data_IF_710752646183
#
_entry.id   IF_710752646183
#
_cell.length_a   1.000
_cell.length_b   1.000
_cell.length_c   1.000
_cell.angle_alpha   90.00
_cell.angle_beta   90.00
_cell.angle_gamma   90.00
#
_symmetry.space_group_name_H-M   'P 1'
#
loop_
_entity.id
_entity.type
_entity.pdbx_description
1 polymer ?
#
# COMPACT_ATOMS: atom_id res chain seq x y z
N UNK A 1 -36.09 17.86 5.80
CA UNK A 1 -34.83 19.04 5.77
C UNK A 1 -33.89 18.83 4.29
N UNK A 2 -34.21 20.30 3.73
CA UNK A 2 -34.33 21.15 2.09
C UNK A 2 -32.77 20.89 2.36
N UNK A 3 -31.60 19.83 1.72
CA UNK A 3 -30.45 20.41 0.90
C UNK A 3 -30.48 20.89 -0.32
N UNK A 4 -30.07 22.41 -0.01
CA UNK A 4 -29.51 22.93 -1.04
C UNK A 4 -28.36 22.97 -2.23
N UNK A 5 -28.27 21.36 -2.04
CA UNK A 5 -26.88 21.27 -3.06
C UNK A 5 -27.07 20.38 -3.90
N UNK A 6 -28.47 19.85 -4.19
CA UNK A 6 -28.99 18.75 -5.15
C UNK A 6 -28.51 19.68 -6.52
N UNK A 7 -27.90 19.35 -7.30
CA UNK A 7 -27.93 19.70 -8.54
C UNK A 7 -29.34 19.07 -9.26
N UNK A 8 -30.01 19.72 -10.05
CA UNK A 8 -31.04 18.93 -10.61
C UNK A 8 -30.39 18.88 -12.21
N UNK A 9 -29.82 17.87 -11.98
CA UNK A 9 -29.94 17.20 -13.43
C UNK A 9 -31.29 16.73 -14.64
N UNK A 10 -31.17 17.59 -15.70
CA UNK A 10 -32.58 17.05 -16.45
C UNK A 10 -32.56 15.51 -16.98
N UNK A 11 -31.70 14.78 -16.86
CA UNK A 11 -31.31 14.06 -18.19
C UNK A 11 -31.78 12.72 -17.44
N UNK A 12 -32.50 12.48 -16.95
CA UNK A 12 -32.69 11.27 -16.21
C UNK A 12 -33.60 10.71 -15.30
N UNK A 13 -34.99 11.54 -16.25
CA UNK A 13 -36.41 11.11 -16.03
C UNK A 13 -36.73 10.07 -16.36
N UNK A 14 -36.76 8.70 -15.65
CA UNK A 14 -37.08 7.51 -15.57
C UNK A 14 -36.64 6.44 -14.63
N UNK A 15 -35.62 6.47 -14.25
CA UNK A 15 -35.13 5.95 -13.16
C UNK A 15 -35.42 6.38 -11.64
N UNK A 16 -36.40 6.01 -10.75
CA UNK A 16 -36.62 6.01 -9.28
C UNK A 16 -35.56 5.95 -8.51
N UNK A 17 -34.44 6.72 -8.37
CA UNK A 17 -33.34 6.53 -7.58
C UNK A 17 -33.40 6.96 -6.51
N UNK A 18 -33.17 6.37 -4.94
CA UNK A 18 -33.39 7.37 -4.11
C UNK A 18 -32.61 8.35 -3.63
N UNK A 19 -33.70 9.45 -3.23
CA UNK A 19 -32.59 10.30 -2.68
C UNK A 19 -31.55 10.30 -1.47
N UNK A 20 -31.39 9.39 -0.99
CA UNK A 20 -30.11 9.00 0.27
C UNK A 20 -29.42 8.75 -0.25
N UNK A 21 -28.91 8.56 -2.01
CA UNK A 21 -27.45 8.13 -2.61
C UNK A 21 -26.78 9.48 -2.87
N UNK A 22 -27.35 10.55 -2.54
CA UNK A 22 -26.69 11.53 -3.32
C UNK A 22 -25.73 12.53 -1.51
N UNK A 23 -25.82 11.41 -0.03
CA UNK A 23 -24.48 12.24 0.47
C UNK A 23 -23.49 12.81 -0.14
N UNK A 24 -22.58 13.22 1.27
CA UNK A 24 -21.43 13.45 1.45
C UNK A 24 -20.60 12.15 1.41
N UNK A 25 -21.11 10.79 1.42
CA UNK A 25 -20.48 9.49 1.33
C UNK A 25 -19.68 9.46 0.02
N UNK A 26 -20.39 9.14 -1.24
CA UNK A 26 -19.84 9.43 -2.27
C UNK A 26 -18.85 10.39 -2.58
N UNK A 27 -19.15 11.77 -2.12
CA UNK A 27 -18.16 12.74 -2.01
C UNK A 27 -16.43 12.69 -1.03
N UNK A 28 -17.05 12.09 -0.45
CA UNK A 28 -15.83 11.63 0.06
C UNK A 28 -14.80 10.10 -0.14
N UNK A 29 -15.50 8.92 -1.32
CA UNK A 29 -15.42 8.25 -2.08
C UNK A 29 -14.52 8.30 -3.15
N UNK A 30 -14.74 9.97 -3.69
CA UNK A 30 -14.67 10.96 -4.74
C UNK A 30 -13.25 11.65 -4.42
N UNK A 31 -13.17 11.75 -3.16
CA UNK A 31 -12.09 12.25 -2.87
C UNK A 31 -10.85 11.73 -2.33
N UNK A 32 -11.23 10.18 -2.04
CA UNK A 32 -10.10 9.13 -1.82
C UNK A 32 -9.72 8.55 -2.81
N UNK A 33 -10.80 8.40 -4.47
CA UNK A 33 -9.87 8.12 -5.49
C UNK A 33 -9.15 9.00 -6.32
N UNK A 34 -9.22 9.99 -6.14
CA UNK A 34 -7.61 11.40 -7.14
C UNK A 34 -7.09 12.25 -6.47
N UNK A 35 -6.03 11.25 -6.06
CA UNK A 35 -4.63 12.04 -5.44
C UNK A 35 -3.37 11.65 -6.50
N UNK A 36 -3.15 12.10 -7.93
CA UNK A 36 -2.03 12.04 -8.84
C UNK A 36 -1.50 13.28 -8.53
N UNK A 37 -0.65 13.66 -7.75
CA UNK A 37 -0.02 14.65 -8.01
C UNK A 37 1.19 14.85 -8.72
N UNK A 38 1.15 15.69 -10.42
CA UNK A 38 1.62 16.01 -11.27
C UNK A 38 2.99 16.82 -11.31
N UNK A 39 4.15 16.53 -11.30
CA UNK A 39 5.12 17.54 -10.97
C UNK A 39 6.10 18.00 -12.52
N UNK A 40 6.27 18.92 -12.44
CA UNK A 40 6.53 20.07 -13.46
C UNK A 40 8.29 19.57 -14.60
N UNK A 41 9.24 18.87 -13.25
CA UNK A 41 10.25 18.55 -13.72
C UNK A 41 10.10 16.93 -14.27
N UNK A 42 8.98 16.34 -13.91
CA UNK A 42 8.89 14.85 -14.82
C UNK A 42 8.35 15.50 -15.88
N UNK A 43 7.25 16.39 -16.44
CA UNK A 43 6.73 16.73 -17.61
C UNK A 43 8.08 17.01 -18.69
N UNK A 44 9.66 17.80 -18.09
CA UNK A 44 10.64 18.07 -18.93
C UNK A 44 11.28 16.70 -19.18
N UNK A 45 11.43 15.72 -18.19
CA UNK A 45 12.84 14.84 -18.35
C UNK A 45 11.95 13.97 -19.72
N UNK A 46 10.54 13.67 -19.71
CA UNK A 46 9.97 13.13 -20.36
C UNK A 46 9.46 13.52 -21.75
N UNK A 47 10.06 14.88 -22.23
CA UNK A 47 9.96 15.35 -23.57
C UNK A 47 8.61 16.03 -24.09
N UNK A 48 7.47 16.20 -22.70
CA UNK A 48 6.07 16.60 -23.09
C UNK A 48 5.72 18.05 -23.41
N UNK A 49 6.78 19.03 -23.76
CA UNK A 49 7.02 20.02 -23.27
C UNK A 49 5.82 20.46 -24.32
N UNK A 50 6.32 19.65 -25.47
CA UNK A 50 5.86 20.03 -26.95
C UNK A 50 4.41 20.18 -27.60
N UNK A 51 4.15 18.27 -26.78
CA UNK A 51 3.06 17.55 -26.76
C UNK A 51 1.35 18.01 -26.32
N UNK A 52 0.47 17.83 -26.92
CA UNK A 52 -1.07 18.45 -26.94
C UNK A 52 -1.25 17.79 -25.42
N UNK A 53 -2.13 18.76 -24.86
CA UNK A 53 -2.55 18.06 -23.73
C UNK A 53 -3.24 16.82 -23.20
N UNK A 54 -3.59 16.41 -24.70
CA UNK A 54 -4.37 15.20 -24.39
C UNK A 54 -3.11 13.67 -24.28
N UNK A 55 -2.19 14.48 -24.89
CA UNK A 55 -0.72 13.51 -24.49
C UNK A 55 0.08 12.97 -23.36
N UNK A 56 -0.13 14.59 -22.81
CA UNK A 56 0.22 14.43 -21.48
C UNK A 56 -0.49 13.49 -20.32
N UNK A 57 -2.29 13.96 -20.76
CA UNK A 57 -2.83 13.27 -19.63
C UNK A 57 -2.68 11.87 -20.04
N UNK A 58 -2.72 11.16 -21.10
CA UNK A 58 -2.43 9.63 -21.65
C UNK A 58 -0.91 9.33 -21.02
N UNK A 59 -0.27 9.88 -21.37
CA UNK A 59 1.44 9.37 -20.01
C UNK A 59 0.84 9.62 -18.90
N UNK A 60 0.32 10.24 -17.99
CA UNK A 60 0.02 9.86 -16.86
C UNK A 60 -0.55 9.09 -16.45
N UNK A 61 -2.18 9.05 -17.02
CA UNK A 61 -2.59 7.53 -16.76
C UNK A 61 -2.02 6.59 -17.07
N UNK A 62 -1.02 6.07 -18.55
CA UNK A 62 -0.53 4.83 -18.50
C UNK A 62 0.35 4.74 -17.43
N UNK A 63 1.46 5.99 -16.91
CA UNK A 63 2.13 5.34 -15.26
C UNK A 63 1.31 4.95 -14.54
N UNK A 64 0.07 5.45 -14.12
CA UNK A 64 -0.98 4.93 -13.00
C UNK A 64 -1.48 4.23 -13.16
N UNK A 65 -1.92 3.53 -14.31
CA UNK A 65 -2.39 2.20 -14.84
C UNK A 65 -1.46 0.95 -14.94
N UNK A 66 -0.61 1.12 -14.67
CA UNK A 66 0.66 0.04 -15.20
C UNK A 66 0.88 0.11 -13.81
N UNK A 67 0.88 1.06 -12.41
CA UNK A 67 0.89 0.35 -11.62
C UNK A 67 0.19 0.03 -10.59
N UNK A 68 -1.12 0.55 -10.94
CA UNK A 68 -2.40 -0.49 -10.05
C UNK A 68 -2.12 -1.87 -11.32
N UNK A 69 -2.46 -2.25 -12.35
CA UNK A 69 -2.53 -3.74 -12.90
C UNK A 69 -1.06 -4.38 -12.11
N UNK A 70 0.28 -3.57 -12.03
CA UNK A 70 1.23 -4.52 -11.16
C UNK A 70 0.66 -4.74 -9.53
N UNK A 71 0.16 -3.62 -8.89
CA UNK A 71 -0.55 -4.04 -7.91
C UNK A 71 -1.44 -5.24 -7.83
N UNK A 72 -2.40 -5.02 -8.70
CA UNK A 72 -3.22 -6.35 -8.73
C UNK A 72 -2.56 -7.90 -9.25
N UNK A 73 -1.05 -8.03 -9.85
CA UNK A 73 -1.00 -8.99 -9.84
C UNK A 73 -0.45 -9.17 -8.54
N UNK A 74 0.57 -8.01 -7.75
CA UNK A 74 0.98 -8.63 -6.74
C UNK A 74 0.17 -8.88 -5.67
N UNK A 75 -1.16 -8.59 -5.30
CA UNK A 75 -2.26 -8.87 -4.75
C UNK A 75 -2.15 -10.37 -5.11
N UNK A 76 -2.64 -10.81 -6.12
CA UNK A 76 -2.77 -12.43 -6.66
C UNK A 76 -1.96 -13.38 -6.44
N UNK A 77 -0.59 -13.62 -6.42
CA UNK A 77 0.38 -13.66 -6.32
C UNK A 77 0.93 -13.86 -5.06
N UNK A 78 1.17 -12.95 -4.47
CA UNK A 78 1.52 -12.75 -2.49
C UNK A 78 0.83 -13.60 -2.04
N UNK A 79 -0.85 -13.99 -2.25
CA UNK A 79 -1.81 -14.86 -1.80
C UNK A 79 -0.85 -16.44 -1.76
N UNK A 80 -0.35 -16.66 -2.69
CA UNK A 80 0.18 -18.12 -3.24
C UNK A 80 1.43 -18.27 -2.27
N UNK A 81 2.04 -16.87 -2.30
CA UNK A 81 3.75 -16.98 -2.30
C UNK A 81 3.35 -16.62 -0.24
N UNK A 82 2.38 -16.56 0.45
CA UNK A 82 2.47 -16.31 1.57
C UNK A 82 1.73 -17.66 2.27
N UNK A 83 0.74 -18.40 1.51
CA UNK A 83 0.23 -19.66 2.18
C UNK A 83 1.61 -20.67 1.75
N UNK A 84 2.74 -20.35 0.91
CA UNK A 84 3.54 -21.39 0.72
C UNK A 84 4.55 -21.26 2.13
N UNK A 85 5.05 -19.68 1.89
CA UNK A 85 6.60 -19.37 2.52
C UNK A 85 6.31 -18.84 3.50
N UNK A 86 5.06 -18.43 3.64
CA UNK A 86 4.79 -17.84 5.09
C UNK A 86 4.86 -16.14 5.08
N UNK A 87 4.12 -15.30 6.08
CA UNK A 87 3.88 -14.15 5.72
C UNK A 87 5.38 -13.01 5.65
N UNK A 88 6.10 -13.22 6.94
CA UNK A 88 7.19 -12.42 6.98
C UNK A 88 8.38 -12.75 5.41
N UNK A 89 8.65 -13.76 5.04
CA UNK A 89 9.27 -13.93 4.37
C UNK A 89 9.05 -13.25 2.70
N UNK A 90 7.21 -13.63 2.31
CA UNK A 90 6.17 -13.05 1.74
C UNK A 90 7.37 -10.96 1.67
N UNK A 91 6.87 -10.52 3.13
CA UNK A 91 6.96 -9.26 2.94
C UNK A 91 8.54 -8.49 2.96
N UNK A 92 9.25 -9.36 3.30
CA UNK A 92 10.27 -8.66 2.79
C UNK A 92 11.40 -9.47 0.89
N UNK A 93 10.57 -10.18 0.70
CA UNK A 93 10.12 -10.28 -1.04
C UNK A 93 9.26 -9.05 -1.64
N UNK A 94 8.82 -8.50 -1.37
CA UNK A 94 7.76 -7.68 -1.68
C UNK A 94 8.65 -6.14 -2.20
N UNK A 95 9.11 -5.93 -1.03
CA UNK A 95 10.03 -4.68 -0.49
C UNK A 95 11.08 -4.96 -1.19
N UNK A 96 11.94 -6.03 -1.45
CA UNK A 96 13.09 -6.28 -2.56
C UNK A 96 12.59 -5.59 -3.58
N UNK A 97 11.15 -6.62 -4.14
CA UNK A 97 10.87 -6.48 -5.48
C UNK A 97 10.42 -4.76 -5.47
N UNK A 98 9.74 -3.96 -4.36
CA UNK A 98 9.48 -2.42 -4.54
C UNK A 98 10.76 -2.09 -4.82
N UNK A 99 12.02 -1.77 -4.02
CA UNK A 99 13.47 -1.60 -4.19
C UNK A 99 13.60 -1.17 -5.51
N UNK A 100 13.52 -2.78 -5.83
CA UNK A 100 14.58 -3.02 -7.31
C UNK A 100 13.67 -2.27 -8.74
N UNK A 101 11.80 -2.23 -8.56
CA UNK A 101 11.21 -0.99 -8.76
C UNK A 101 11.77 0.40 -9.07
N UNK A 102 11.81 0.93 -7.69
CA UNK A 102 12.38 2.05 -7.41
C UNK A 102 13.62 2.21 -8.12
N UNK A 103 14.01 1.25 -7.93
CA UNK A 103 15.93 2.01 -8.47
C UNK A 103 15.78 1.94 -10.28
N UNK A 104 15.01 1.23 -11.01
CA UNK A 104 14.52 1.25 -12.15
C UNK A 104 14.06 2.62 -12.92
N UNK A 105 13.08 3.26 -11.77
CA UNK A 105 12.99 4.54 -12.01
C UNK A 105 13.85 5.55 -12.00
N UNK A 106 14.24 5.91 -11.19
CA UNK A 106 15.74 6.69 -10.86
C UNK A 106 16.29 6.49 -12.19
N UNK A 107 16.41 5.72 -13.31
CA UNK A 107 17.15 5.66 -14.27
C UNK A 107 16.60 6.60 -15.52
N UNK A 108 16.00 7.28 -15.66
CA UNK A 108 15.29 8.61 -16.23
C UNK A 108 14.31 7.89 -17.77
N UNK A 109 14.72 6.09 -18.01
CA UNK A 109 13.91 5.97 -19.64
C UNK A 109 12.58 6.03 -19.37
N UNK A 110 12.11 6.32 -20.44
CA UNK A 110 10.35 6.09 -20.34
C UNK A 110 9.97 4.24 -20.19
N UNK A 111 10.69 3.01 -20.72
CA UNK A 111 10.65 2.27 -20.68
C UNK A 111 10.79 1.78 -19.26
N UNK A 112 11.92 1.86 -18.74
CA UNK A 112 12.01 1.84 -17.37
C UNK A 112 11.20 2.38 -16.38
N UNK A 113 10.91 3.00 -16.64
CA UNK A 113 9.72 3.96 -15.77
C UNK A 113 8.44 2.52 -15.86
N UNK A 114 8.18 2.62 -17.13
CA UNK A 114 7.22 1.90 -16.83
C UNK A 114 6.90 0.40 -16.50
N UNK A 115 8.26 0.05 -16.36
CA UNK A 115 8.78 -1.39 -15.58
C UNK A 115 8.55 -1.40 -14.27
N UNK A 116 9.28 -0.35 -13.83
CA UNK A 116 9.37 -0.11 -12.60
C UNK A 116 8.46 0.22 -11.98
N UNK A 117 7.07 1.07 -12.49
CA UNK A 117 6.20 1.16 -11.94
C UNK A 117 5.37 0.01 -11.53
N UNK A 118 5.41 -0.78 -13.02
CA UNK A 118 4.80 -2.19 -12.40
C UNK A 118 5.39 -2.71 -11.22
N UNK A 119 6.87 -3.16 -11.01
CA UNK A 119 7.16 -3.58 -10.52
C UNK A 119 6.97 -2.99 -9.09
N UNK A 120 7.22 -1.38 -8.70
CA UNK A 120 7.08 -0.97 -7.45
C UNK A 120 5.01 -1.07 -7.17
N UNK A 121 4.34 -0.95 -8.06
CA UNK A 121 2.99 -1.81 -7.82
C UNK A 121 2.96 -2.80 -7.32
N UNK A 122 2.97 -4.47 -7.62
CA UNK A 122 3.72 -5.54 -7.30
C UNK A 122 4.10 -5.84 -5.96
N UNK A 123 4.89 -4.95 -5.52
CA UNK A 123 5.95 -4.59 -4.19
C UNK A 123 4.42 -3.91 -3.00
N UNK A 124 4.02 -2.93 -3.41
CA UNK A 124 2.77 -2.49 -2.62
C UNK A 124 1.55 -2.92 -2.78
N UNK A 125 1.41 -3.33 -3.86
CA UNK A 125 0.05 -4.71 -3.86
C UNK A 125 0.19 -5.95 -2.92
N UNK A 126 1.67 -6.40 -2.76
CA UNK A 126 1.79 -7.80 -2.03
C UNK A 126 1.71 -7.33 -0.51
N UNK A 127 2.41 -6.16 0.00
CA UNK A 127 2.50 -5.64 0.90
C UNK A 127 1.06 -5.65 1.70
N UNK A 128 0.47 -5.00 0.94
CA UNK A 128 -1.19 -3.97 1.40
C UNK A 128 -2.63 -4.77 1.83
N UNK A 129 -1.41 -6.75 1.29
CA UNK A 129 -2.89 -7.79 1.44
C UNK A 129 -2.06 -8.32 2.82
N UNK A 130 -0.95 -8.85 2.94
CA UNK A 130 -0.05 -9.45 4.07
C UNK A 130 -0.26 -8.33 5.17
N UNK A 131 0.27 -7.59 4.87
CA UNK A 131 0.26 -6.49 6.23
C UNK A 131 -0.39 -7.18 7.36
N UNK A 132 -1.98 -6.31 6.91
CA UNK A 132 -3.16 -6.44 8.03
C UNK A 132 -3.29 -7.94 8.06
N UNK A 133 -3.30 -8.80 7.32
CA UNK A 133 -3.41 -10.45 7.60
C UNK A 133 -2.26 -11.00 8.90
N UNK A 134 -1.32 -10.04 8.79
CA UNK A 134 0.01 -10.48 9.55
C UNK A 134 -0.52 -10.02 10.95
N UNK A 135 -0.49 -8.52 11.21
CA UNK A 135 -1.27 -7.81 12.54
C UNK A 135 -2.51 -8.98 13.04
N UNK A 136 -3.40 -8.85 11.87
CA UNK A 136 -4.46 -9.60 12.67
C UNK A 136 -4.39 -10.83 13.17
N UNK A 137 -3.70 -11.79 12.99
CA UNK A 137 -2.68 -13.07 13.36
C UNK A 137 -1.92 -13.14 14.00
N UNK A 138 -1.33 -12.49 14.60
CA UNK A 138 -0.46 -11.87 15.57
C UNK A 138 -1.39 -11.17 16.79
N UNK A 139 -2.47 -10.57 16.75
CA UNK A 139 -3.15 -9.63 17.36
C UNK A 139 -3.94 -10.85 18.31
N UNK A 140 -4.47 -10.20 19.89
CA UNK A 140 -5.06 -11.13 20.50
C UNK A 140 -6.27 -10.85 19.96
N UNK A 141 -7.54 -11.94 19.92
CA UNK A 141 -8.82 -11.43 19.28
C UNK A 141 -9.64 -10.39 20.03
N UNK A 142 -9.47 -9.66 21.13
CA UNK A 142 -10.54 -8.84 21.55
C UNK A 142 -9.71 -7.36 21.25
N UNK A 143 -8.50 -7.05 21.08
CA UNK A 143 -7.88 -5.91 20.41
C UNK A 143 -7.59 -5.78 19.03
N UNK A 144 -7.52 -7.11 17.56
CA UNK A 144 -7.63 -6.80 16.57
C UNK A 144 -7.90 -6.08 15.90
N UNK A 145 -9.02 -5.13 16.36
CA UNK A 145 -9.93 -4.22 15.19
C UNK A 145 -9.24 -2.85 16.07
N UNK A 146 -8.16 -2.78 16.61
CA UNK A 146 -8.01 -1.42 17.18
C UNK A 146 -6.29 -1.67 16.56
N UNK A 147 -5.72 -2.62 16.38
CA UNK A 147 -4.11 -3.17 16.25
C UNK A 147 -4.15 -2.80 14.42
N UNK A 148 -5.42 -3.22 13.92
CA UNK A 148 -5.62 -3.26 12.37
C UNK A 148 -5.65 -1.60 11.94
N UNK A 149 -6.43 -1.17 12.50
CA UNK A 149 -6.89 -0.02 13.08
C UNK A 149 -6.11 1.63 12.81
N UNK A 150 -5.03 1.11 14.00
CA UNK A 150 -3.86 1.62 14.27
C UNK A 150 -2.84 1.99 13.21
N UNK A 151 -2.66 0.44 12.49
CA UNK A 151 -2.07 -0.08 11.43
C UNK A 151 -1.98 1.07 9.96
N UNK A 152 -3.65 1.21 9.74
CA UNK A 152 -3.86 1.67 8.27
C UNK A 152 -4.04 3.55 8.85
N UNK A 153 -4.01 3.85 10.50
CA UNK A 153 -3.96 5.24 10.58
C UNK A 153 -2.50 5.58 10.32
N UNK A 154 -1.33 4.55 10.47
CA UNK A 154 -0.07 4.96 10.37
C UNK A 154 -0.04 4.91 9.15
N UNK A 155 -0.44 3.82 8.02
CA UNK A 155 -0.20 4.33 6.81
C UNK A 155 -0.50 5.40 5.95
N UNK A 156 -2.13 5.71 6.47
CA UNK A 156 -2.12 7.50 5.98
C UNK A 156 -1.32 8.48 6.42
N UNK A 157 -0.81 8.41 7.66
CA UNK A 157 0.16 9.38 7.72
C UNK A 157 1.15 9.74 7.39
N UNK A 158 1.33 8.51 6.65
CA UNK A 158 2.74 7.93 5.75
C UNK A 158 3.24 8.32 4.80
N UNK A 159 1.31 8.42 3.72
CA UNK A 159 1.47 8.47 2.62
C UNK A 159 0.79 10.42 2.58
N UNK A 160 0.84 11.13 3.85
CA UNK A 160 0.51 12.82 4.20
C UNK A 160 2.03 12.98 4.10
N UNK A 161 2.83 12.54 4.54
CA UNK A 161 4.21 12.45 4.68
C UNK A 161 4.46 12.66 3.56
N UNK A 162 4.54 11.91 2.42
CA UNK A 162 5.06 11.56 1.39
C UNK A 162 4.57 13.13 0.61
N UNK A 163 3.25 13.50 0.54
CA UNK A 163 2.70 14.66 -0.11
C UNK A 163 3.90 16.02 0.35
N UNK A 164 3.82 16.32 2.06
CA UNK A 164 4.63 17.01 2.25
C UNK A 164 6.10 17.33 1.58
N UNK A 165 6.55 15.79 1.22
CA UNK A 165 8.02 16.06 0.79
C UNK A 165 8.10 16.36 -0.83
N UNK A 166 7.06 15.34 -0.91
CA UNK A 166 6.65 16.30 -2.79
C UNK A 166 6.61 17.93 -3.36
N UNK A 167 5.54 18.02 -1.97
CA UNK A 167 5.19 19.85 -2.03
C UNK A 167 6.64 20.62 -1.83
N UNK A 168 7.32 20.43 -0.59
CA UNK A 168 8.88 20.52 -0.24
C UNK A 168 9.49 20.91 -1.67
N UNK A 169 9.82 19.51 -2.34
CA UNK A 169 10.42 19.30 -3.33
C UNK A 169 10.30 20.54 -4.64
N UNK A 170 8.87 20.76 -4.38
CA UNK A 170 8.33 21.21 -6.18
C UNK A 170 8.65 22.68 -5.46
N UNK A 171 8.39 23.15 -4.18
CA UNK A 171 8.50 24.51 -3.80
C UNK A 171 10.13 25.13 -3.53
N UNK A 172 11.07 24.04 -2.79
CA UNK A 172 12.48 24.03 -3.00
C UNK A 172 13.76 24.16 -4.22
N UNK A 173 12.94 23.18 -4.83
CA UNK A 173 14.04 22.60 -6.21
C UNK A 173 13.48 23.23 -7.57
N UNK A 174 14.79 23.94 -8.10
CA UNK A 174 14.49 24.43 -9.16
C UNK A 174 14.00 23.76 -10.15
N UNK A 175 13.22 24.27 -11.53
CA UNK A 175 12.53 23.06 -12.24
C UNK A 175 13.34 22.68 -13.46
N UNK A 176 14.73 23.12 -13.18
CA UNK A 176 15.90 22.93 -14.21
C UNK A 176 16.44 21.36 -13.77
N UNK A 177 16.48 20.97 -12.68
CA UNK A 177 17.27 20.30 -12.12
C UNK A 177 16.38 18.80 -12.12
N UNK A 178 17.18 17.86 -12.63
CA UNK A 178 16.83 16.10 -12.74
C UNK A 178 16.76 15.73 -11.38
N UNK A 179 16.89 17.08 -10.17
CA UNK A 179 17.14 16.00 -9.10
C UNK A 179 15.77 16.33 -8.49
N UNK A 180 14.60 17.07 -9.02
CA UNK A 180 13.05 17.31 -8.66
C UNK A 180 12.47 16.43 -8.55
N UNK A 181 12.73 15.10 -9.40
CA UNK A 181 11.92 13.96 -9.49
C UNK A 181 12.65 12.92 -8.91
N UNK A 182 14.20 12.89 -9.03
CA UNK A 182 14.93 11.73 -8.22
C UNK A 182 14.92 11.86 -6.65
N UNK A 183 14.18 13.12 -5.88
CA UNK A 183 14.32 13.07 -4.60
C UNK A 183 12.98 12.34 -4.42
N UNK A 184 11.59 12.81 -4.62
CA UNK A 184 10.63 11.80 -4.77
C UNK A 184 10.58 10.44 -4.32
N UNK A 185 11.32 9.98 -5.83
CA UNK A 185 11.82 8.44 -5.86
C UNK A 185 12.92 7.79 -4.90
N UNK A 186 13.83 8.39 -4.68
CA UNK A 186 14.67 8.13 -3.39
C UNK A 186 14.36 8.22 -1.61
N UNK A 187 13.24 9.01 -1.90
CA UNK A 187 12.72 9.00 -0.49
C UNK A 187 11.43 7.86 0.05
N UNK A 188 11.45 7.09 -1.56
CA UNK A 188 10.54 5.62 -1.04
C UNK A 188 11.71 4.56 -0.72
N UNK A 189 12.43 4.41 -0.81
CA UNK A 189 13.52 3.50 -0.27
C UNK A 189 13.56 3.54 1.18
N UNK A 190 13.58 4.91 1.94
CA UNK A 190 13.22 4.90 3.57
C UNK A 190 12.24 3.82 3.93
N UNK A 191 11.17 3.61 3.66
CA UNK A 191 10.00 2.98 4.26
C UNK A 191 10.05 1.79 3.90
N UNK A 192 10.56 1.40 2.71
CA UNK A 192 10.97 -0.02 2.41
C UNK A 192 12.42 -0.67 2.85
N UNK A 193 13.13 0.09 3.18
CA UNK A 193 14.52 -0.16 4.07
C UNK A 193 13.84 -0.55 5.58
N UNK A 194 13.02 0.57 6.08
CA UNK A 194 12.68 0.74 7.60
C UNK A 194 11.80 -0.94 7.48
N UNK A 195 10.96 -1.27 6.57
CA UNK A 195 9.94 -2.68 6.39
C UNK A 195 11.16 -3.96 6.58
N UNK A 196 12.13 -4.32 5.74
CA UNK A 196 13.07 -5.00 5.91
C UNK A 196 13.86 -5.27 7.17
N UNK A 197 14.04 -4.03 7.50
CA UNK A 197 14.88 -3.59 8.62
C UNK A 197 13.85 -4.29 10.53
N UNK A 198 12.29 -3.82 10.06
CA UNK A 198 11.82 -4.13 11.87
C UNK A 198 11.22 -5.33 11.25
N UNK A 199 11.13 -5.83 9.79
CA UNK A 199 10.70 -7.75 9.69
C UNK A 199 11.49 -8.28 9.87
N UNK A 200 13.44 -8.18 9.80
CA UNK A 200 14.31 -9.15 10.40
C UNK A 200 14.28 -9.97 11.74
N UNK A 201 13.91 -9.06 13.04
CA UNK A 201 14.05 -9.81 14.24
C UNK A 201 12.10 -10.18 14.31
N UNK A 202 11.46 -10.21 13.48
CA UNK A 202 9.93 -9.90 13.49
C UNK A 202 9.98 -11.64 13.53
N UNK A 203 8.74 -12.25 14.38
CA UNK A 203 8.34 -13.81 14.26
C UNK A 203 7.72 -13.87 12.93
N UNK A 204 7.31 -15.38 12.61
CA UNK A 204 6.44 -15.43 11.71
C UNK A 204 5.04 -15.75 12.45
N UNK A 205 4.00 -15.60 11.62
CA UNK A 205 2.71 -15.68 12.00
C UNK A 205 2.19 -17.09 12.99
N UNK A 206 2.07 -16.68 14.36
CA UNK A 206 1.49 -18.27 14.73
C UNK A 206 0.48 -19.23 14.30
N UNK A 207 -0.30 -18.60 13.14
CA UNK A 207 -1.59 -19.27 12.57
C UNK A 207 -0.65 -19.96 11.65
N UNK A 208 0.07 -19.25 10.69
CA UNK A 208 0.49 -19.79 9.81
C UNK A 208 1.31 -21.05 10.35
N UNK A 209 2.15 -21.10 11.37
CA UNK A 209 3.21 -22.16 12.46
C UNK A 209 1.96 -23.27 12.18
N UNK A 210 1.09 -22.92 12.91
CA UNK A 210 0.10 -24.06 12.77
C UNK A 210 -0.59 -25.12 12.26
N UNK A 211 -0.63 -24.27 11.01
CA UNK A 211 -1.50 -24.37 9.74
C UNK A 211 -0.09 -25.66 9.34
N UNK A 212 1.67 -25.17 9.21
CA UNK A 212 2.17 -25.95 8.54
C UNK A 212 2.50 -26.98 9.40
N UNK A 213 1.71 -27.46 10.79
CA UNK A 213 2.11 -28.69 11.47
C UNK A 213 3.11 -28.36 12.47
N UNK A 214 4.19 -27.02 12.27
CA UNK A 214 5.46 -26.83 13.05
C UNK A 214 4.59 -25.84 14.42
N UNK A 215 3.68 -26.77 15.57
CA UNK A 215 3.78 -26.91 16.56
C UNK A 215 4.02 -25.77 17.76
N UNK A 216 5.76 -26.35 17.57
CA UNK A 216 6.59 -26.14 18.80
C UNK A 216 7.43 -24.38 18.54
N UNK A 217 7.22 -24.01 17.31
CA UNK A 217 7.63 -23.07 16.53
C UNK A 217 6.19 -21.88 16.59
N UNK A 218 5.30 -22.47 16.31
CA UNK A 218 4.14 -21.50 16.79
C UNK A 218 3.95 -21.12 18.17
N UNK A 219 4.28 -22.35 19.35
CA UNK A 219 4.21 -22.34 20.55
C UNK A 219 5.48 -20.88 21.17
N UNK A 220 6.41 -21.00 20.72
CA UNK A 220 7.98 -20.07 20.71
C UNK A 220 7.22 -18.36 20.21
N UNK A 221 6.35 -18.48 19.21
CA UNK A 221 6.16 -17.49 18.41
C UNK A 221 5.16 -16.78 19.03
N UNK A 222 4.10 -17.57 19.80
CA UNK A 222 2.81 -16.82 20.66
C UNK A 222 3.73 -16.63 22.24
N UNK A 223 4.36 -17.11 22.58
CA UNK A 223 5.09 -17.01 23.70
C UNK A 223 5.67 -15.97 24.14
N UNK A 224 6.67 -15.22 22.57
CA UNK A 224 7.02 -13.90 22.78
C UNK A 224 5.62 -13.04 22.26
N UNK A 225 5.12 -13.31 21.32
CA UNK A 225 3.88 -12.03 21.27
C UNK A 225 3.18 -11.79 22.93
N UNK A 226 2.88 -12.83 23.55
CA UNK A 226 2.20 -12.56 24.91
C UNK A 226 2.72 -12.58 25.93
N UNK A 227 4.11 -12.50 25.72
CA UNK A 227 5.34 -12.33 26.75
C UNK A 227 5.10 -13.81 27.97
N UNK A 228 4.68 -14.85 27.68
CA UNK A 228 4.28 -15.93 28.07
C UNK A 228 5.49 -16.48 28.97
N UNK A 229 5.94 -17.36 29.71
CA UNK A 229 6.40 -18.05 30.30
C UNK A 229 6.47 -19.57 29.72
N UNK A 230 7.54 -19.95 29.14
CA UNK A 230 6.79 -20.93 28.33
C UNK A 230 6.86 -22.41 28.83
N UNK A 231 5.86 -22.51 30.43
CA UNK A 231 4.91 -23.52 31.26
C UNK A 231 3.80 -23.44 31.31
N UNK A 232 3.43 -21.99 30.64
CA UNK A 232 1.43 -21.87 30.40
C UNK A 232 0.98 -22.18 29.63
N UNK A 233 1.60 -23.21 28.70
CA UNK A 233 0.82 -23.56 27.36
C UNK A 233 0.41 -24.96 27.36
N UNK A 234 0.83 -25.92 28.79
CA UNK A 234 0.43 -27.14 28.85
C UNK A 234 -0.94 -27.58 28.67
N UNK A 235 -1.82 -26.58 28.98
CA UNK A 235 -2.84 -27.13 29.62
C UNK A 235 -3.60 -27.23 27.87
N UNK A 236 -3.91 -28.96 27.62
CA UNK A 236 -5.45 -29.28 26.70
C UNK A 236 -6.21 -28.30 27.66
N UNK A 237 -7.20 -27.94 27.05
CA UNK A 237 -8.38 -27.52 27.48
C UNK A 237 -9.28 -28.78 28.02
N UNK A 238 -9.52 -29.52 28.34
CA UNK A 238 -10.56 -30.31 29.29
C UNK A 238 -11.75 -28.68 29.84
N UNK A 239 -12.16 -28.88 28.76
CA UNK A 239 -13.68 -28.25 28.89
C UNK A 239 -14.52 -28.74 27.93
N UNK A 240 -15.43 -29.98 28.80
CA UNK A 240 -15.93 -30.43 28.63
C UNK A 240 -15.96 -31.65 30.05
N UNK A 241 -16.46 -30.67 31.04
CA UNK A 241 -16.98 -31.63 32.12
C UNK A 241 -17.86 -31.06 32.89
#
# INVERSE_FOLDING_TARGET
MHNPLAVRNSSLEGEDIPREIYGFRPYLLAISASWAGDLPSFQRTYGLYTASDSAKANLSSNIVSTFQGGAFFGCASSFLVAERFGRRPTLILAAIIFSIGAALQMIGRLDCLYVGRALTGWGVGSSAMILPIYVSECSPALIRGRLVGTFEVMLQAALVCGFWVNYGVNKNISPEGNMQWHVPVAVQFVPAGLLVIFMMPMIESPRWLVFKGKLQDARKSLSWVRNLRGSCLHRPRDVYD
#
